data_IF_799898987410
#
_entry.id   IF_799898987410
#
_cell.length_a   1.000
_cell.length_b   1.000
_cell.length_c   1.000
_cell.angle_alpha   90.00
_cell.angle_beta   90.00
_cell.angle_gamma   90.00
#
_symmetry.space_group_name_H-M   'P 1'
#
loop_
_entity.id
_entity.type
_entity.pdbx_description
1 polymer ?
#
# COMPACT_ATOMS: atom_id res chain seq x y z
N UNK A 1 -13.96 -20.06 -12.99
CA UNK A 1 -13.56 -19.96 -11.26
C UNK A 1 -14.54 -19.22 -11.41
N UNK A 2 -14.69 -19.70 -9.78
CA UNK A 2 -15.70 -19.28 -8.81
C UNK A 2 -14.55 -18.23 -8.59
N UNK A 3 -15.52 -16.58 -7.80
CA UNK A 3 -14.65 -15.96 -7.17
C UNK A 3 -15.16 -16.02 -5.69
N UNK A 4 -14.06 -15.62 -4.62
CA UNK A 4 -14.34 -15.81 -3.65
C UNK A 4 -13.99 -14.31 -2.64
N UNK A 5 -15.28 -13.78 -2.06
CA UNK A 5 -15.51 -13.08 -1.33
C UNK A 5 -15.41 -13.46 0.06
N UNK A 6 -15.15 -12.17 0.76
CA UNK A 6 -15.24 -12.12 2.47
C UNK A 6 -15.67 -11.38 2.70
N UNK A 7 -15.91 -11.45 3.83
CA UNK A 7 -17.08 -10.12 4.21
C UNK A 7 -15.66 -9.67 5.77
N UNK A 8 -15.36 -8.51 5.84
CA UNK A 8 -15.11 -8.19 6.78
C UNK A 8 -15.42 -6.81 7.42
N UNK A 9 -15.48 -6.94 8.91
CA UNK A 9 -16.12 -5.45 9.88
C UNK A 9 -15.04 -4.67 9.64
N UNK A 10 -15.19 -3.48 9.01
CA UNK A 10 -14.15 -2.26 9.41
C UNK A 10 -14.69 -2.05 10.78
N UNK A 11 -13.59 -0.89 11.39
CA UNK A 11 -13.65 -0.38 12.71
C UNK A 11 -14.65 0.49 12.99
N UNK A 12 -15.32 1.27 12.07
CA UNK A 12 -17.27 1.55 11.92
C UNK A 12 -17.89 0.53 12.19
N UNK A 13 -17.74 -0.55 12.18
CA UNK A 13 -19.48 -1.53 11.85
C UNK A 13 -19.45 -1.69 11.19
N UNK A 14 -19.32 -1.20 9.72
CA UNK A 14 -19.31 -1.44 8.76
C UNK A 14 -19.07 -2.88 7.75
N UNK A 15 -19.48 -3.56 7.42
CA UNK A 15 -19.00 -5.00 6.83
C UNK A 15 -18.68 -4.76 5.22
N UNK A 16 -17.52 -4.82 4.99
CA UNK A 16 -17.44 -4.76 3.75
C UNK A 16 -16.77 -5.87 3.09
N UNK A 17 -16.96 -6.19 1.53
CA UNK A 17 -16.72 -7.19 0.72
C UNK A 17 -15.29 -7.07 0.16
N UNK A 18 -15.04 -7.73 0.55
CA UNK A 18 -13.40 -7.87 -0.01
C UNK A 18 -13.06 -9.13 -0.95
N UNK A 19 -12.50 -9.31 -1.88
CA UNK A 19 -12.07 -10.30 -2.60
C UNK A 19 -10.69 -10.84 -2.35
N UNK A 20 -10.55 -11.86 -2.68
CA UNK A 20 -8.79 -12.84 -2.34
C UNK A 20 -8.32 -12.39 -3.36
N UNK A 21 -7.14 -11.48 -3.53
CA UNK A 21 -6.24 -11.40 -4.83
C UNK A 21 -5.09 -12.51 -5.40
N UNK A 22 -5.48 -12.94 -6.62
CA UNK A 22 -4.60 -14.56 -7.09
C UNK A 22 -3.65 -14.38 -6.58
N UNK A 23 -2.16 -13.72 -6.46
CA UNK A 23 -1.18 -13.77 -6.19
C UNK A 23 -0.81 -13.97 -5.10
N UNK A 24 -0.82 -14.76 -3.52
CA UNK A 24 -0.55 -13.89 -2.34
C UNK A 24 -1.88 -14.53 -1.77
N UNK A 25 -3.08 -13.88 -2.18
CA UNK A 25 -4.28 -14.15 -1.42
C UNK A 25 -4.75 -12.94 -0.33
N UNK A 26 -4.18 -11.65 -0.36
CA UNK A 26 -4.18 -10.04 0.20
C UNK A 26 -5.86 -10.32 -0.23
N UNK A 27 -6.04 -9.15 0.68
CA UNK A 27 -8.24 -8.77 0.70
C UNK A 27 -7.69 -7.27 -0.20
N UNK A 28 -8.62 -7.36 -1.27
CA UNK A 28 -8.96 -6.60 -2.29
C UNK A 28 -10.10 -5.84 -1.48
N UNK A 29 -10.41 -4.38 -1.93
CA UNK A 29 -11.68 -3.78 -1.28
C UNK A 29 -12.18 -3.62 -2.76
N UNK A 30 -13.52 -3.93 -2.99
CA UNK A 30 -14.18 -3.05 -4.42
C UNK A 30 -13.71 -1.82 -4.23
N UNK A 31 -13.60 -1.48 -5.76
CA UNK A 31 -12.77 -0.42 -6.56
C UNK A 31 -11.38 -0.22 -6.31
N UNK A 32 -10.38 -1.11 -5.59
CA UNK A 32 -9.34 -1.34 -5.77
C UNK A 32 -8.63 -2.07 -7.14
N UNK A 33 -7.84 -1.44 -7.27
CA UNK A 33 -6.74 -2.13 -8.72
C UNK A 33 -5.91 -2.92 -8.36
N UNK A 34 -5.45 -4.08 -8.33
CA UNK A 34 -4.44 -4.92 -8.00
C UNK A 34 -3.76 -5.80 -9.51
N UNK A 35 -2.72 -5.08 -9.94
CA UNK A 35 -2.12 -5.77 -11.05
C UNK A 35 -2.22 -7.48 -10.90
N UNK A 36 -2.17 -8.05 -11.75
CA UNK A 36 -2.17 -9.79 -11.37
C UNK A 36 -0.89 -10.15 -11.00
N UNK A 37 0.04 -9.69 -11.62
CA UNK A 37 1.73 -9.97 -11.25
C UNK A 37 1.84 -9.43 -9.86
N UNK A 38 1.41 -8.84 -9.12
CA UNK A 38 1.54 -7.90 -7.74
C UNK A 38 1.13 -8.74 -6.81
N UNK A 39 2.29 -9.20 -6.18
CA UNK A 39 2.44 -10.15 -4.69
C UNK A 39 1.40 -8.88 -3.28
N UNK A 40 0.54 -9.89 -2.93
CA UNK A 40 -0.25 -9.12 -1.88
C UNK A 40 -0.64 -10.85 -1.11
N UNK A 41 0.56 -10.67 0.46
CA UNK A 41 0.61 -11.39 1.18
C UNK A 41 -1.17 -10.84 2.06
N UNK A 42 -1.44 -12.30 2.12
CA UNK A 42 -2.48 -12.88 3.11
C UNK A 42 -2.96 -11.94 3.88
N UNK A 43 -2.58 -11.51 4.43
CA UNK A 43 -2.52 -11.06 5.77
C UNK A 43 -2.74 -8.82 5.10
N UNK A 44 -2.62 -8.91 4.20
CA UNK A 44 -2.34 -7.67 3.92
C UNK A 44 -3.70 -7.01 2.79
N UNK A 45 -4.37 -5.41 2.96
CA UNK A 45 -5.77 -5.26 2.76
C UNK A 45 -4.88 -4.08 1.84
N UNK A 46 -5.97 -3.51 0.56
CA UNK A 46 -5.44 -3.13 -0.59
C UNK A 46 -7.10 -2.43 -0.28
N UNK A 47 -7.19 -0.82 0.08
CA UNK A 47 -8.56 -0.36 0.19
C UNK A 47 -8.86 0.38 -1.39
N UNK A 48 -10.43 0.67 -0.88
CA UNK A 48 -11.23 1.36 -1.68
C UNK A 48 -10.22 2.37 -2.75
N UNK A 49 -10.59 2.46 -4.22
CA UNK A 49 -9.73 3.43 -5.09
C UNK A 49 -8.42 3.19 -4.94
N UNK A 50 -7.52 2.70 -3.90
CA UNK A 50 -6.28 1.75 -4.37
C UNK A 50 -5.48 1.22 -5.33
N UNK A 51 -4.37 1.58 -5.88
CA UNK A 51 -4.05 0.97 -7.31
C UNK A 51 -2.67 0.28 -6.75
N UNK A 52 -2.36 -0.75 -7.69
CA UNK A 52 -1.25 -1.68 -6.74
C UNK A 52 -0.55 -1.96 -8.39
N UNK A 53 1.09 -1.43 -8.87
CA UNK A 53 1.10 -1.47 -9.88
C UNK A 53 1.71 -3.34 -10.02
N UNK A 54 2.27 -3.74 -11.46
CA UNK A 54 2.87 -4.80 -11.85
C UNK A 54 4.08 -5.24 -10.69
N UNK A 55 4.19 -6.20 -10.43
CA UNK A 55 4.97 -6.90 -9.79
C UNK A 55 5.50 -6.05 -8.46
N UNK A 56 4.68 -5.38 -7.89
CA UNK A 56 4.38 -4.99 -6.48
C UNK A 56 4.54 -5.94 -5.58
N UNK A 57 5.28 -5.79 -4.49
CA UNK A 57 5.19 -6.86 -3.15
C UNK A 57 4.70 -5.70 -2.34
N UNK A 58 3.31 -6.46 -1.63
CA UNK A 58 2.96 -6.38 -0.56
C UNK A 58 3.37 -7.11 0.31
N UNK A 59 4.36 -6.90 1.62
CA UNK A 59 4.55 -7.73 3.13
C UNK A 59 2.96 -7.82 4.05
N UNK A 60 3.51 -8.81 4.54
CA UNK A 60 2.27 -9.57 5.82
C UNK A 60 1.89 -7.87 6.31
N UNK A 61 0.42 -8.42 6.97
CA UNK A 61 0.09 -6.91 7.87
C UNK A 61 -0.32 -5.78 7.48
N UNK A 62 0.44 -5.22 5.94
CA UNK A 62 0.36 -4.06 5.70
C UNK A 62 -1.06 -4.13 5.05
N UNK A 63 -1.18 -2.62 4.94
CA UNK A 63 -2.62 -1.80 4.85
C UNK A 63 -2.13 -0.37 3.80
N UNK A 64 -2.94 -0.47 2.27
CA UNK A 64 -2.69 0.44 1.37
C UNK A 64 -4.17 1.12 1.74
N UNK A 65 -4.11 2.35 2.39
CA UNK A 65 -5.40 3.09 2.36
C UNK A 65 -5.85 3.32 1.22
N UNK A 66 -7.09 3.95 1.23
CA UNK A 66 -7.97 4.59 -0.29
C UNK A 66 -7.35 5.68 -0.62
N UNK A 67 -7.25 4.80 -2.09
CA UNK A 67 -7.08 6.01 -3.04
C UNK A 67 -5.58 6.01 -3.36
N UNK A 68 -4.84 5.14 -2.47
CA UNK A 68 -3.13 5.11 -2.13
C UNK A 68 -2.93 4.50 -3.72
N UNK A 69 -1.39 5.04 -4.43
CA UNK A 69 -0.60 4.36 -5.50
C UNK A 69 0.40 3.30 -5.05
N UNK A 70 0.44 1.97 -5.31
CA UNK A 70 2.35 1.75 -5.33
C UNK A 70 2.36 1.65 -6.32
N UNK A 71 3.36 1.71 -6.94
CA UNK A 71 4.05 1.91 -8.08
C UNK A 71 4.84 0.43 -8.95
N UNK A 72 4.78 0.12 -9.88
CA UNK A 72 5.25 -0.86 -10.69
C UNK A 72 6.48 -1.16 -9.54
N UNK A 73 6.73 -2.53 -9.50
CA UNK A 73 7.64 -3.44 -8.41
C UNK A 73 8.41 -2.39 -7.10
N UNK A 74 7.45 -1.91 -6.81
CA UNK A 74 7.53 -1.06 -5.57
C UNK A 74 7.76 -2.20 -4.14
N UNK A 75 8.25 -2.62 -3.59
CA UNK A 75 8.34 -3.08 -2.02
C UNK A 75 8.04 -2.18 -0.93
N UNK A 76 7.10 -3.24 -0.19
CA UNK A 76 6.30 -2.32 0.69
C UNK A 76 6.51 -3.79 1.97
N UNK A 77 6.78 -3.20 2.66
CA UNK A 77 7.76 -4.59 4.12
C UNK A 77 6.40 -5.00 4.64
N UNK A 78 6.81 -5.81 6.00
CA UNK A 78 5.75 -5.99 6.56
C UNK A 78 5.04 -4.91 7.54
N UNK A 79 3.43 -5.01 7.66
CA UNK A 79 2.86 -4.13 8.78
C UNK A 79 3.53 -2.75 8.81
N UNK A 80 3.37 -2.19 7.30
CA UNK A 80 3.53 -0.87 6.76
C UNK A 80 1.79 -0.11 6.34
N UNK A 81 1.72 0.80 6.92
CA UNK A 81 0.97 1.67 7.09
C UNK A 81 0.88 2.78 5.35
N UNK A 82 0.43 2.19 4.37
CA UNK A 82 0.64 3.82 3.30
C UNK A 82 -0.79 4.37 3.42
N UNK A 83 -0.97 5.88 3.91
CA UNK A 83 -1.65 6.68 4.11
C UNK A 83 -2.71 7.16 2.96
N UNK A 84 -3.58 6.96 3.12
CA UNK A 84 -4.61 7.46 1.72
C UNK A 84 -4.13 8.27 1.16
N UNK A 85 -4.54 8.30 -0.27
CA UNK A 85 -4.10 9.10 -1.30
C UNK A 85 -2.61 9.07 -1.48
N UNK A 86 -1.71 8.56 -0.62
CA UNK A 86 -0.39 8.32 -0.71
C UNK A 86 -0.15 7.92 -1.95
N UNK A 87 1.26 8.24 -2.89
CA UNK A 87 1.79 7.58 -3.91
C UNK A 87 3.19 6.94 -3.89
N UNK A 88 3.29 5.61 -3.89
CA UNK A 88 4.60 5.41 -3.57
C UNK A 88 5.12 5.01 -5.17
N UNK A 89 6.21 5.51 -5.31
CA UNK A 89 7.09 5.61 -6.64
C UNK A 89 7.79 4.11 -7.21
N UNK A 90 7.78 4.07 -8.30
CA UNK A 90 7.94 2.51 -8.94
C UNK A 90 9.58 2.11 -8.48
N UNK A 91 9.39 1.28 -7.98
CA UNK A 91 10.81 0.56 -7.49
C UNK A 91 11.15 0.93 -6.08
N UNK A 92 10.35 1.81 -4.87
CA UNK A 92 10.81 2.43 -3.96
C UNK A 92 10.39 1.01 -3.20
N UNK A 93 11.06 0.93 -2.07
CA UNK A 93 11.47 0.40 -1.03
C UNK A 93 10.90 0.95 0.37
N UNK A 94 9.90 0.18 1.04
CA UNK A 94 9.08 0.96 2.07
C UNK A 94 9.95 -0.17 3.37
N UNK A 95 10.34 -0.11 3.99
CA UNK A 95 10.94 -0.68 5.14
C UNK A 95 9.68 -1.18 5.83
N UNK A 96 10.01 -2.63 6.47
CA UNK A 96 9.01 -3.21 7.51
C UNK A 96 8.14 -1.78 8.69
N UNK A 97 7.16 -1.71 9.29
CA UNK A 97 6.73 -0.82 10.44
C UNK A 97 6.99 1.01 10.16
N UNK A 98 7.08 1.09 8.91
CA UNK A 98 6.73 2.28 8.68
C UNK A 98 5.61 2.86 8.32
N UNK A 99 5.45 3.90 9.18
CA UNK A 99 3.89 5.03 8.29
C UNK A 99 3.89 5.86 7.66
N UNK A 100 3.59 5.84 6.58
CA UNK A 100 3.02 6.46 5.38
C UNK A 100 2.05 7.03 5.87
N UNK A 101 1.90 8.75 5.71
CA UNK A 101 0.84 9.28 6.02
C UNK A 101 0.05 9.93 4.65
N UNK A 102 -1.08 10.64 5.21
CA UNK A 102 -1.81 10.90 4.22
C UNK A 102 -0.81 11.95 3.10
N UNK A 103 -1.01 11.49 1.63
CA UNK A 103 -0.81 12.16 0.28
C UNK A 103 0.49 12.83 0.46
N UNK A 104 1.67 11.54 0.83
CA UNK A 104 2.89 11.65 0.92
C UNK A 104 3.21 11.07 -0.22
N UNK A 105 4.01 11.64 -1.02
CA UNK A 105 4.71 11.22 -2.25
C UNK A 105 6.42 10.77 -2.50
N UNK A 106 6.48 9.38 -2.61
CA UNK A 106 7.45 8.63 -2.70
C UNK A 106 7.84 8.79 -4.09
N UNK A 107 9.54 9.11 -4.26
CA UNK A 107 9.73 9.46 -5.91
C UNK A 107 10.68 7.91 -5.84
N UNK A 108 10.61 7.53 -7.29
CA UNK A 108 10.56 6.14 -8.13
C UNK A 108 12.12 5.61 -7.41
N UNK A 109 12.09 4.48 -6.78
CA UNK A 109 13.73 4.15 -6.30
C UNK A 109 14.30 4.84 -4.93
N UNK A 110 13.10 5.25 -4.44
CA UNK A 110 13.40 5.84 -3.40
C UNK A 110 13.39 4.54 -1.97
N UNK A 111 14.19 4.43 -1.06
CA UNK A 111 14.07 3.75 0.30
C UNK A 111 13.56 4.45 1.04
N UNK A 112 12.97 3.95 2.13
CA UNK A 112 12.22 4.43 3.35
C UNK A 112 12.54 3.03 4.17
N UNK A 113 13.69 3.36 5.41
CA UNK A 113 14.48 2.50 6.28
C UNK A 113 12.52 2.18 7.03
N UNK A 114 13.10 1.11 7.58
CA UNK A 114 11.78 0.32 8.86
C UNK A 114 11.82 1.03 9.68
N UNK A 115 10.48 1.51 10.39
CA UNK A 115 10.12 1.84 11.27
C UNK A 115 10.39 3.85 11.23
N UNK A 116 10.05 4.12 9.74
CA UNK A 116 9.97 5.48 9.74
C UNK A 116 8.45 5.73 9.95
N UNK A 117 8.40 6.90 10.17
CA UNK A 117 7.66 8.40 9.94
C UNK A 117 7.28 8.91 9.21
N UNK A 118 6.46 9.05 7.88
CA UNK A 118 6.75 10.01 7.22
C UNK A 118 5.33 10.82 7.40
N UNK A 119 5.10 12.39 8.10
CA UNK A 119 4.14 12.99 8.02
C UNK A 119 3.42 12.93 6.38
N UNK A 120 2.30 13.59 6.85
CA UNK A 120 1.40 13.68 5.46
C UNK A 120 1.61 14.60 5.24
N UNK A 121 1.64 14.76 3.42
CA UNK A 121 1.82 15.96 2.66
C UNK A 121 3.06 15.68 2.37
N UNK A 122 4.28 14.83 3.05
CA UNK A 122 5.16 15.02 2.48
C UNK A 122 5.83 14.30 1.11
N UNK A 123 7.28 15.00 0.75
CA UNK A 123 7.51 14.50 -0.53
C UNK A 123 8.77 13.81 -0.56
N UNK A 124 9.66 13.30 -0.44
CA UNK A 124 10.44 11.78 -0.55
C UNK A 124 11.27 11.88 -1.52
N UNK A 125 11.82 12.42 -2.44
CA UNK A 125 12.50 12.75 -3.37
C UNK A 125 13.93 12.36 -3.68
N UNK A 126 14.85 12.30 -2.72
CA UNK A 126 16.30 12.57 -2.79
C UNK A 126 16.90 11.93 -1.48
N UNK A 127 17.96 11.11 -1.06
CA UNK A 127 18.12 10.55 -0.15
C UNK A 127 18.89 11.39 0.83
N UNK A 128 19.15 12.48 0.24
CA UNK A 128 19.53 14.12 1.15
C UNK A 128 18.80 14.81 1.10
N UNK A 129 17.56 14.95 0.49
CA UNK A 129 16.24 16.11 0.42
C UNK A 129 15.14 15.26 0.95
N UNK A 130 14.62 15.73 2.13
CA UNK A 130 13.94 15.24 2.81
C UNK A 130 12.90 16.25 3.04
N UNK A 131 12.20 17.06 1.73
CA UNK A 131 11.11 18.06 2.01
C UNK A 131 9.78 17.38 2.38
N UNK A 132 9.43 18.37 3.72
CA UNK A 132 8.41 18.10 4.18
C UNK A 132 7.70 19.10 4.07
N UNK A 133 5.97 18.84 3.48
CA UNK A 133 5.26 19.73 3.20
C UNK A 133 5.12 21.08 4.11
N UNK A 134 6.13 21.24 5.13
CA UNK A 134 5.96 22.29 6.03
C UNK A 134 5.78 23.46 5.61
#
# INVERSE_FOLDING_TARGET
>A
MARIWEEVEADSGEVSRYRRHGNGRGFVAPGAQVDATAFLDERSYVEKGAKVGARAFIGAGSWIESGATVGVGAFVGANVRVGADARIGAAARLGSHSRIGSEVTIAPGMRVPSDARIAGGSVVRHPREHSTAA
#
